data_IF_622248746153
#
_entry.id   IF_622248746153
#
_cell.length_a   1.000
_cell.length_b   1.000
_cell.length_c   1.000
_cell.angle_alpha   90.00
_cell.angle_beta   90.00
_cell.angle_gamma   90.00
#
_symmetry.space_group_name_H-M   'P 1'
#
loop_
_entity.id
_entity.type
_entity.pdbx_description
1 polymer ?
#
# COMPACT_ATOMS: atom_id res chain seq x y z
N UNK A 1 -14.31 -3.36 0.10
CA UNK A 1 -14.50 -2.24 -1.24
C UNK A 1 -13.68 -2.51 -2.36
N UNK A 2 -12.60 -1.79 -1.79
CA UNK A 2 -10.91 -1.76 -1.95
C UNK A 2 -10.48 -2.87 -2.79
N UNK A 3 -9.81 -4.53 -2.03
CA UNK A 3 -10.05 -5.42 -2.39
C UNK A 3 -10.56 -5.75 -3.74
N UNK A 4 -12.10 -5.88 -3.96
CA UNK A 4 -13.25 -6.37 -4.68
C UNK A 4 -12.74 -5.52 -6.41
N UNK A 5 -12.50 -3.80 -5.99
CA UNK A 5 -11.80 -3.22 -7.11
C UNK A 5 -10.44 -4.02 -7.96
N UNK A 6 -9.45 -3.82 -7.40
CA UNK A 6 -8.56 -4.32 -7.24
C UNK A 6 -8.69 -5.97 -8.17
N UNK A 7 -9.40 -6.90 -7.63
CA UNK A 7 -9.28 -8.31 -8.31
C UNK A 7 -10.49 -8.08 -9.85
N UNK A 8 -10.97 -6.81 -9.64
CA UNK A 8 -12.09 -6.25 -10.99
C UNK A 8 -11.04 -6.23 -12.32
N UNK A 9 -9.70 -5.53 -11.58
CA UNK A 9 -9.23 -4.75 -12.97
C UNK A 9 -7.69 -5.52 -13.28
N UNK A 10 -7.43 -6.65 -12.28
CA UNK A 10 -6.68 -7.29 -12.95
C UNK A 10 -5.93 -7.94 -14.43
N UNK A 11 -7.50 -8.13 -15.31
CA UNK A 11 -7.44 -8.52 -16.31
C UNK A 11 -6.97 -7.87 -17.25
N UNK A 12 -6.35 -8.22 -18.04
CA UNK A 12 -5.92 -7.68 -19.44
C UNK A 12 -7.08 -7.04 -20.43
N UNK A 13 -8.35 -6.83 -19.96
CA UNK A 13 -8.80 -5.58 -20.88
C UNK A 13 -9.96 -5.04 -19.40
N UNK A 14 -9.72 -3.43 -19.48
CA UNK A 14 -10.56 -2.92 -18.90
C UNK A 14 -11.44 -2.31 -19.46
N UNK A 15 -13.14 -2.16 -19.36
CA UNK A 15 -13.85 -1.75 -19.77
C UNK A 15 -13.63 0.00 -18.97
N UNK A 16 -13.64 0.90 -20.43
CA UNK A 16 -13.38 2.25 -20.28
C UNK A 16 -14.86 2.72 -19.11
N UNK A 17 -16.07 2.35 -19.84
CA UNK A 17 -16.85 3.03 -19.31
C UNK A 17 -17.44 2.63 -17.47
N UNK A 18 -17.00 1.43 -17.66
CA UNK A 18 -16.81 1.04 -16.03
C UNK A 18 -15.90 1.62 -15.33
N UNK A 19 -14.81 2.21 -15.78
CA UNK A 19 -12.86 2.63 -14.76
C UNK A 19 -13.74 4.34 -14.96
N UNK A 20 -14.64 5.10 -16.01
CA UNK A 20 -15.37 6.01 -15.64
C UNK A 20 -16.57 6.36 -14.38
N UNK A 21 -17.24 5.20 -14.52
CA UNK A 21 -18.09 5.23 -13.47
C UNK A 21 -17.74 4.70 -12.17
N UNK A 22 -16.85 4.06 -12.11
CA UNK A 22 -16.48 3.70 -10.78
C UNK A 22 -15.56 4.52 -10.22
N UNK A 23 -14.63 6.19 -10.97
CA UNK A 23 -13.82 6.84 -10.44
C UNK A 23 -15.06 7.95 -10.20
N UNK A 24 -16.28 7.97 -10.42
CA UNK A 24 -17.35 8.59 -9.99
C UNK A 24 -17.72 7.95 -8.59
N UNK A 25 -17.78 6.83 -8.60
CA UNK A 25 -18.81 6.11 -7.55
C UNK A 25 -17.58 5.99 -6.49
N UNK A 26 -16.42 5.80 -6.54
CA UNK A 26 -15.74 5.76 -5.59
C UNK A 26 -15.53 7.42 -4.81
N UNK A 27 -15.16 8.09 -5.09
CA UNK A 27 -15.37 9.45 -4.87
C UNK A 27 -16.19 10.17 -4.15
N UNK A 28 -17.35 9.84 -4.43
CA UNK A 28 -18.52 9.63 -3.73
C UNK A 28 -18.80 8.49 -2.37
N UNK A 29 -18.17 7.28 -2.56
CA UNK A 29 -18.41 6.51 -1.72
C UNK A 29 -17.16 7.23 -0.71
N UNK A 30 -16.03 7.90 -1.14
CA UNK A 30 -14.88 8.53 0.09
C UNK A 30 -15.53 9.23 0.66
N UNK A 31 -15.74 10.69 0.27
CA UNK A 31 -16.86 11.65 0.78
C UNK A 31 -18.11 11.30 1.97
N UNK A 32 -18.49 9.94 1.80
CA UNK A 32 -19.79 8.98 2.38
C UNK A 32 -18.91 8.89 3.46
N UNK A 33 -17.75 8.43 3.83
CA UNK A 33 -17.30 7.40 4.73
C UNK A 33 -16.05 8.92 5.54
N UNK A 34 -15.95 9.68 4.67
CA UNK A 34 -15.66 11.28 5.10
C UNK A 34 -16.12 11.65 6.59
N UNK A 35 -17.56 11.47 5.94
CA UNK A 35 -18.57 12.67 6.61
C UNK A 35 -19.21 11.78 7.49
N UNK A 36 -19.03 10.09 7.43
CA UNK A 36 -19.42 9.36 8.63
C UNK A 36 -18.13 10.02 9.85
N UNK A 37 -16.99 9.64 9.08
CA UNK A 37 -16.43 9.70 10.87
C UNK A 37 -16.46 10.97 10.91
N UNK A 38 -16.50 12.17 10.66
CA UNK A 38 -16.28 13.65 11.38
C UNK A 38 -17.89 13.26 11.92
N UNK A 39 -18.71 12.97 11.85
CA UNK A 39 -19.73 12.41 12.78
C UNK A 39 -19.56 11.44 13.82
N UNK A 40 -18.94 10.69 13.77
CA UNK A 40 -18.59 9.82 14.79
C UNK A 40 -17.47 10.64 15.94
N UNK A 41 -16.15 11.67 15.13
CA UNK A 41 -15.77 12.39 15.81
C UNK A 41 -16.25 13.71 16.65
N UNK A 42 -17.53 13.70 16.27
CA UNK A 42 -18.39 15.06 16.72
C UNK A 42 -17.61 16.48 16.21
N UNK A 43 -16.83 16.29 14.51
CA UNK A 43 -16.37 17.64 13.93
C UNK A 43 -17.18 17.99 12.82
N UNK A 44 -17.74 19.03 12.43
CA UNK A 44 -18.53 19.79 11.29
C UNK A 44 -17.32 19.69 10.06
N UNK A 45 -17.70 19.77 9.13
CA UNK A 45 -17.17 19.76 8.06
C UNK A 45 -16.28 21.21 7.66
N UNK A 46 -17.26 22.20 8.35
CA UNK A 46 -16.11 23.59 8.43
C UNK A 46 -15.34 23.52 9.17
N UNK A 47 -14.84 23.05 9.90
CA UNK A 47 -13.91 22.41 11.13
C UNK A 47 -12.55 21.86 10.47
N UNK A 48 -12.56 20.96 8.83
CA UNK A 48 -11.83 20.78 8.03
C UNK A 48 -11.42 21.84 6.97
N UNK A 49 -10.32 22.25 7.36
CA UNK A 49 -9.21 22.81 6.01
C UNK A 49 -9.72 21.83 4.63
N UNK A 50 -9.04 20.97 4.66
CA UNK A 50 -8.69 20.41 3.94
C UNK A 50 -8.84 18.54 3.78
N UNK A 51 -9.40 18.25 2.92
CA UNK A 51 -9.54 16.54 2.40
C UNK A 51 -7.42 15.89 1.33
N UNK A 52 -6.98 15.30 2.12
CA UNK A 52 -6.10 15.00 1.33
C UNK A 52 -6.27 13.18 0.89
N UNK A 53 -6.98 13.01 -0.22
CA UNK A 53 -7.06 11.80 -1.44
C UNK A 53 -6.24 11.30 -1.85
N UNK A 54 -5.62 10.03 -1.85
CA UNK A 54 -4.84 9.40 -2.49
C UNK A 54 -5.47 8.69 -3.72
N UNK A 55 -6.88 8.31 -3.39
CA UNK A 55 -7.56 7.54 -3.81
C UNK A 55 -7.40 6.05 -4.28
N UNK A 56 -7.97 5.50 -4.99
CA UNK A 56 -7.99 4.15 -5.13
C UNK A 56 -6.71 3.56 -6.36
N UNK A 57 -5.31 3.08 -6.02
CA UNK A 57 -4.62 3.14 -7.50
C UNK A 57 -5.64 1.63 -7.85
N UNK A 58 -5.37 1.65 -9.39
CA UNK A 58 -6.12 0.55 -10.28
C UNK A 58 -5.27 0.29 -10.99
N UNK A 59 -4.06 0.96 -11.50
CA UNK A 59 -2.82 0.63 -12.18
C UNK A 59 -1.47 1.43 -12.28
N UNK A 60 -0.51 0.82 -11.86
CA UNK A 60 0.97 1.51 -11.47
C UNK A 60 2.19 0.91 -12.69
N UNK A 61 2.94 1.85 -13.34
CA UNK A 61 3.31 0.51 -14.41
C UNK A 61 4.41 1.63 -14.52
N UNK A 62 5.26 1.76 -14.09
CA UNK A 62 7.00 2.13 -14.55
C UNK A 62 7.63 1.33 -15.09
N UNK A 63 8.36 2.63 -15.80
CA UNK A 63 9.66 1.78 -17.25
C UNK A 63 9.93 0.54 -16.35
N UNK A 64 10.36 0.43 -15.29
CA UNK A 64 11.06 -1.03 -15.06
C UNK A 64 10.59 -2.02 -14.92
N UNK A 65 8.93 -1.91 -15.08
CA UNK A 65 7.92 -3.11 -14.68
C UNK A 65 7.42 -3.14 -16.36
N UNK A 66 7.23 -2.40 -17.03
CA UNK A 66 5.75 -2.10 -18.47
C UNK A 66 7.24 -2.51 -19.50
N UNK A 67 8.64 -1.53 -19.49
CA UNK A 67 10.08 -2.06 -20.47
C UNK A 67 9.42 -1.21 -22.09
N UNK A 68 8.69 -0.15 -22.22
CA UNK A 68 7.84 0.09 -23.46
C UNK A 68 8.76 1.59 -23.63
N UNK A 69 9.75 1.30 -24.47
CA UNK A 69 10.65 2.55 -24.40
C UNK A 69 10.42 3.60 -24.46
N UNK A 70 9.47 3.53 -25.79
CA UNK A 70 8.79 5.27 -25.63
C UNK A 70 7.21 5.64 -24.84
N UNK A 71 7.10 5.28 -23.58
CA UNK A 71 6.12 5.34 -22.54
C UNK A 71 6.97 6.02 -21.42
N UNK A 72 6.63 6.78 -20.45
CA UNK A 72 7.20 7.70 -19.32
C UNK A 72 6.25 6.52 -18.38
N UNK A 73 6.85 6.62 -17.47
CA UNK A 73 6.63 6.19 -15.81
C UNK A 73 5.01 6.41 -16.07
N UNK A 74 3.74 5.49 -15.45
CA UNK A 74 2.82 6.00 -15.93
C UNK A 74 1.82 5.16 -14.35
N UNK A 75 0.67 6.10 -13.96
CA UNK A 75 -0.09 5.59 -12.67
C UNK A 75 -1.25 6.07 -12.58
N UNK A 76 -2.10 5.01 -12.56
CA UNK A 76 -4.06 5.82 -12.35
C UNK A 76 -4.45 5.06 -11.25
N UNK A 77 -4.84 6.16 -10.35
CA UNK A 77 -5.76 6.28 -9.22
C UNK A 77 -7.10 6.77 -9.94
N UNK A 78 -8.18 6.16 -9.08
CA UNK A 78 -9.68 6.72 -9.54
C UNK A 78 -10.51 6.98 -7.87
N UNK A 79 -11.30 7.58 -7.65
CA UNK A 79 -12.19 8.48 -6.90
C UNK A 79 -11.97 9.51 -6.72
N UNK A 80 -12.45 10.55 -7.38
CA UNK A 80 -12.73 11.68 -8.15
C UNK A 80 -12.46 12.93 -7.06
N UNK A 81 -11.80 13.25 -7.06
CA UNK A 81 -11.74 14.91 -6.31
C UNK A 81 -12.29 15.64 -5.95
N UNK A 82 -13.15 15.84 -7.58
CA UNK A 82 -14.18 16.78 -7.36
C UNK A 82 -15.62 16.41 -6.86
N UNK A 83 -15.81 15.47 -7.00
CA UNK A 83 -16.37 14.27 -6.40
C UNK A 83 -16.59 14.89 -4.83
N UNK A 84 -15.23 14.15 -4.11
CA UNK A 84 -14.99 14.34 -2.84
C UNK A 84 -15.64 15.54 -2.38
N UNK A 85 -14.67 16.85 -3.00
CA UNK A 85 -15.07 18.21 -2.41
C UNK A 85 -16.82 18.48 -2.60
N UNK A 86 -17.42 18.55 -3.46
CA UNK A 86 -18.31 18.89 -3.84
C UNK A 86 -19.82 18.15 -2.38
N UNK A 87 -19.00 16.83 -2.67
CA UNK A 87 -19.93 15.76 -1.36
C UNK A 87 -19.86 16.36 -0.23
N UNK A 88 -18.16 16.60 -0.07
CA UNK A 88 -17.80 16.76 1.55
C UNK A 88 -18.47 18.59 1.87
N UNK A 89 -18.12 19.53 0.84
CA UNK A 89 -18.01 20.67 1.14
C UNK A 89 -16.61 21.40 1.44
N UNK A 90 -15.54 20.44 1.69
CA UNK A 90 -14.21 20.57 2.24
C UNK A 90 -13.56 20.47 0.93
N UNK A 91 -12.38 21.56 0.97
CA UNK A 91 -11.57 21.56 -0.10
C UNK A 91 -10.83 20.34 -0.52
N UNK A 92 -10.92 19.44 -1.76
CA UNK A 92 -9.67 18.81 -1.82
C UNK A 92 -9.04 18.47 -2.56
N UNK A 93 -7.75 17.91 -2.40
CA UNK A 93 -6.33 17.80 -2.67
C UNK A 93 -6.08 16.44 -2.68
N UNK A 94 -5.90 15.84 -4.39
CA UNK A 94 -6.21 14.47 -4.49
C UNK A 94 -4.80 14.33 -5.96
N UNK A 95 -4.41 13.17 -5.85
CA UNK A 95 -3.77 13.11 -7.32
C UNK A 95 -2.04 13.30 -7.10
N UNK A 96 -1.98 12.68 -5.23
CA UNK A 96 -0.53 13.25 -5.68
C UNK A 96 0.86 12.06 -6.06
N UNK A 97 0.04 11.39 -6.91
CA UNK A 97 1.16 10.13 -7.98
C UNK A 97 1.86 11.16 -8.76
N UNK A 98 1.00 11.77 -9.65
CA UNK A 98 0.74 12.64 -10.94
C UNK A 98 1.86 13.43 -11.06
N UNK A 99 1.83 14.53 -10.02
CA UNK A 99 3.12 15.27 -9.63
C UNK A 99 4.35 14.56 -9.35
N UNK A 100 5.12 13.96 -9.14
CA UNK A 100 6.28 13.03 -9.22
C UNK A 100 6.20 12.27 -10.27
N UNK A 101 5.71 11.78 -11.20
CA UNK A 101 5.66 11.54 -12.00
C UNK A 101 5.95 12.74 -13.18
N UNK A 102 5.49 13.77 -13.21
CA UNK A 102 5.59 14.88 -13.61
C UNK A 102 6.95 15.44 -13.66
N UNK A 103 7.64 15.56 -12.62
CA UNK A 103 9.08 15.46 -12.01
C UNK A 103 9.94 14.49 -12.75
N UNK A 104 10.16 13.72 -13.32
CA UNK A 104 10.25 12.23 -13.54
C UNK A 104 10.68 11.36 -12.97
N UNK A 105 9.83 10.97 -11.55
CA UNK A 105 9.82 10.04 -10.63
C UNK A 105 8.60 8.75 -11.07
N UNK A 106 8.95 7.83 -10.43
CA UNK A 106 7.86 6.63 -10.95
C UNK A 106 6.71 7.05 -9.99
N UNK A 107 6.08 7.91 -9.30
CA UNK A 107 4.94 7.77 -8.60
C UNK A 107 4.70 7.57 -6.70
N UNK A 108 6.07 6.23 -6.90
CA UNK A 108 6.18 5.40 -5.70
C UNK A 108 7.82 5.59 -5.17
N UNK A 109 7.77 5.21 -3.68
CA UNK A 109 6.67 5.31 -2.64
C UNK A 109 6.60 6.46 -2.46
N UNK A 110 5.56 7.49 -2.06
CA UNK A 110 5.09 8.32 -1.27
C UNK A 110 4.88 8.82 -0.02
N UNK A 111 5.04 7.61 0.69
CA UNK A 111 4.62 7.50 2.22
C UNK A 111 6.33 7.60 2.88
N UNK A 112 7.21 7.09 2.27
CA UNK A 112 8.71 7.98 2.45
C UNK A 112 8.45 9.38 3.22
N UNK A 113 7.87 10.01 2.57
CA UNK A 113 8.37 11.66 2.99
C UNK A 113 7.55 11.65 4.43
N UNK A 114 6.54 10.95 4.03
CA UNK A 114 5.58 11.11 5.89
C UNK A 114 6.45 10.39 6.79
N UNK A 115 6.93 9.31 6.60
CA UNK A 115 7.84 8.73 7.42
C UNK A 115 9.29 9.45 8.05
N UNK A 116 10.06 10.13 6.75
CA UNK A 116 11.41 11.29 7.12
C UNK A 116 10.72 12.27 7.73
N UNK A 117 9.55 13.14 7.59
CA UNK A 117 9.31 14.32 8.19
C UNK A 117 8.45 14.00 9.08
N UNK A 118 7.96 13.10 9.99
CA UNK A 118 7.07 13.19 11.01
C UNK A 118 8.07 12.54 11.77
N UNK A 119 8.91 11.38 11.79
CA UNK A 119 9.63 10.74 12.31
C UNK A 119 11.12 10.75 12.28
N UNK A 120 12.42 11.30 11.39
CA UNK A 120 13.36 11.78 11.66
C UNK A 120 13.92 12.21 12.67
N UNK A 121 15.16 11.77 13.44
CA UNK A 121 15.62 12.76 14.37
C UNK A 121 16.60 12.97 14.82
N UNK A 122 17.19 13.88 14.60
CA UNK A 122 18.66 14.39 14.86
C UNK A 122 19.75 13.60 15.73
N UNK A 123 21.00 13.21 15.67
CA UNK A 123 21.69 11.85 16.32
C UNK A 123 20.80 10.25 16.74
N UNK A 124 19.94 10.19 15.87
CA UNK A 124 19.06 8.74 15.77
C UNK A 124 18.71 8.39 14.57
N UNK A 125 19.41 6.59 14.08
CA UNK A 125 18.94 5.90 13.21
C UNK A 125 17.50 5.30 13.72
N UNK A 126 16.89 5.30 12.60
CA UNK A 126 15.15 4.89 12.99
C UNK A 126 15.07 4.11 11.52
N UNK A 127 14.01 3.26 12.19
CA UNK A 127 13.46 2.15 10.86
C UNK A 127 11.90 2.07 11.36
N UNK A 128 11.58 2.59 10.41
CA UNK A 128 9.85 2.73 10.68
C UNK A 128 9.42 1.53 9.66
N UNK A 129 9.00 0.54 10.77
CA UNK A 129 8.53 -0.75 10.35
C UNK A 129 6.89 -1.21 9.78
N UNK A 130 6.72 -1.55 8.65
CA UNK A 130 5.15 -1.69 8.37
C UNK A 130 5.13 -3.04 8.43
N UNK A 131 4.40 -3.65 8.78
CA UNK A 131 3.93 -5.62 8.50
C UNK A 131 2.38 -5.33 8.20
N UNK A 132 2.63 -5.26 6.99
CA UNK A 132 1.52 -4.94 5.68
C UNK A 132 1.21 -6.69 5.25
N UNK A 133 0.96 -6.64 3.87
CA UNK A 133 1.07 -8.27 3.15
C UNK A 133 2.14 -8.26 3.28
N UNK A 134 3.17 -7.70 2.58
CA UNK A 134 4.60 -8.29 2.53
C UNK A 134 5.12 -7.35 3.61
N UNK A 135 5.92 -7.62 4.40
CA UNK A 135 6.91 -6.49 5.47
C UNK A 135 7.73 -5.58 4.94
N UNK A 136 7.98 -4.04 5.41
CA UNK A 136 9.01 -3.21 4.79
C UNK A 136 9.41 -2.74 5.92
N UNK A 137 10.47 -2.05 5.69
CA UNK A 137 10.87 -0.71 6.19
C UNK A 137 11.37 0.86 5.67
N UNK A 138 11.21 1.77 6.27
CA UNK A 138 11.83 2.68 5.79
C UNK A 138 13.28 3.14 7.02
N UNK A 139 14.50 3.26 6.33
CA UNK A 139 15.26 3.92 7.40
C UNK A 139 15.72 5.35 7.08
N UNK A 140 15.65 5.87 8.03
CA UNK A 140 16.11 7.31 8.13
C UNK A 140 16.96 8.15 9.30
N UNK A 141 18.07 8.48 8.47
CA UNK A 141 19.32 8.56 9.10
C UNK A 141 19.16 9.38 10.40
N UNK A 142 20.25 9.55 11.29
CA UNK A 142 19.78 10.62 12.63
C UNK A 142 20.99 11.88 12.35
N UNK A 143 21.78 11.27 10.74
CA UNK A 143 22.12 12.63 10.21
C UNK A 143 21.16 14.04 9.74
N UNK A 144 19.87 13.25 9.38
CA UNK A 144 18.78 13.63 8.41
C UNK A 144 19.34 14.30 7.36
N UNK A 145 19.96 13.66 6.52
CA UNK A 145 20.21 13.00 5.37
C UNK A 145 18.92 12.07 4.39
N UNK A 146 18.74 13.23 3.43
CA UNK A 146 17.21 12.48 2.95
C UNK A 146 17.83 11.64 1.58
N UNK A 147 19.00 11.94 1.03
CA UNK A 147 19.32 11.30 -0.04
C UNK A 147 19.70 9.51 0.75
N UNK A 148 19.64 9.48 1.83
CA UNK A 148 20.51 8.04 2.60
C UNK A 148 19.08 7.43 3.20
N UNK A 149 17.74 8.27 3.20
CA UNK A 149 16.54 7.74 3.33
C UNK A 149 16.18 6.63 2.22
N UNK A 150 15.61 5.09 2.06
CA UNK A 150 15.27 4.13 1.69
C UNK A 150 14.28 3.60 2.09
N UNK A 151 13.55 2.99 1.34
CA UNK A 151 12.73 1.71 1.56
C UNK A 151 12.80 0.79 1.07
N UNK A 152 12.50 -0.47 1.85
CA UNK A 152 13.03 -1.91 1.20
C UNK A 152 12.03 -3.00 1.79
N UNK A 153 11.59 -4.23 0.87
CA UNK A 153 10.76 -4.88 1.47
C UNK A 153 11.70 -6.19 2.29
N UNK A 154 11.15 -6.62 3.02
CA UNK A 154 12.16 -7.81 4.31
C UNK A 154 11.64 -9.15 3.77
N UNK A 155 10.46 -9.23 3.20
CA UNK A 155 9.57 -10.45 3.12
C UNK A 155 8.46 -11.00 3.34
N UNK A 156 7.52 -11.72 3.82
CA UNK A 156 6.27 -11.84 4.13
C UNK A 156 6.14 -11.07 5.51
N UNK A 157 4.67 -10.91 5.35
CA UNK A 157 4.35 -9.94 6.60
C UNK A 157 3.06 -11.20 6.58
N UNK A 158 1.97 -10.59 6.42
CA UNK A 158 0.66 -11.12 6.83
C UNK A 158 0.47 -12.09 5.35
N UNK A 159 0.45 -11.43 4.72
CA UNK A 159 0.24 -12.51 3.34
C UNK A 159 0.23 -14.18 3.58
N UNK A 160 1.03 -14.44 3.66
CA UNK A 160 1.36 -16.08 3.76
C UNK A 160 0.52 -16.33 4.80
N UNK A 161 0.09 -16.30 5.85
CA UNK A 161 -0.72 -16.59 6.72
C UNK A 161 -1.73 -16.39 7.24
N UNK A 162 -2.32 -15.31 6.21
CA UNK A 162 -3.86 -15.29 6.12
C UNK A 162 -4.04 -15.84 4.99
N UNK A 163 -3.25 -16.34 4.05
CA UNK A 163 -3.49 -17.31 3.10
C UNK A 163 -3.75 -19.02 3.85
N UNK A 164 -2.83 -18.92 4.91
CA UNK A 164 -2.91 -20.22 5.11
C UNK A 164 -4.02 -20.27 6.09
N UNK A 165 -4.65 -19.31 6.99
CA UNK A 165 -5.53 -19.66 7.45
C UNK A 165 -7.11 -19.65 6.84
N UNK A 166 -6.80 -18.80 5.95
CA UNK A 166 -8.08 -19.25 4.67
C UNK A 166 -8.23 -20.43 4.37
N UNK A 167 -6.82 -20.86 3.96
CA UNK A 167 -6.88 -22.49 3.58
C UNK A 167 -6.88 -23.51 4.71
N UNK A 168 -7.06 -23.05 5.58
CA UNK A 168 -7.41 -24.16 6.49
C UNK A 168 -8.79 -24.12 7.59
N UNK A 169 -8.93 -22.81 7.83
CA UNK A 169 -9.82 -22.46 9.17
C UNK A 169 -11.19 -21.92 8.03
N UNK A 170 -12.01 -22.61 7.30
CA UNK A 170 -12.78 -21.79 6.53
C UNK A 170 -13.91 -20.74 7.44
N UNK A 171 -14.33 -19.71 7.07
CA UNK A 171 -14.76 -18.17 7.75
C UNK A 171 -13.80 -17.43 8.44
N UNK A 172 -12.54 -17.47 8.36
CA UNK A 172 -11.15 -16.69 9.15
C UNK A 172 -10.57 -15.94 8.03
N UNK A 173 -10.50 -14.77 8.27
CA UNK A 173 -9.51 -14.21 7.19
C UNK A 173 -8.41 -14.35 7.58
N UNK A 174 -8.02 -14.25 8.81
CA UNK A 174 -6.44 -14.11 9.59
C UNK A 174 -6.68 -14.39 10.86
N UNK A 175 -5.49 -14.75 11.49
CA UNK A 175 -5.00 -15.04 12.79
C UNK A 175 -5.00 -14.26 13.65
N UNK A 176 -6.28 -14.08 14.17
CA UNK A 176 -6.64 -12.81 14.77
C UNK A 176 -5.70 -12.89 16.27
N UNK A 177 -5.50 -11.90 16.52
CA UNK A 177 -4.23 -11.77 17.70
C UNK A 177 -2.60 -12.74 18.05
N UNK A 178 -2.64 -13.44 16.49
CA UNK A 178 -1.78 -14.09 17.03
C UNK A 178 -2.07 -15.52 17.12
N UNK A 179 -3.12 -15.94 17.74
CA UNK A 179 -3.83 -16.67 18.54
C UNK A 179 -3.54 -18.07 17.97
N UNK A 180 -3.84 -18.62 16.96
CA UNK A 180 -3.40 -20.18 16.63
C UNK A 180 -1.68 -20.23 16.38
N UNK A 181 -1.06 -19.21 16.15
CA UNK A 181 0.80 -19.31 15.71
C UNK A 181 1.07 -18.99 17.61
N UNK A 182 0.60 -18.66 18.31
CA UNK A 182 0.65 -18.64 19.50
C UNK A 182 0.59 -20.03 20.44
N UNK A 183 -0.57 -20.85 19.97
CA UNK A 183 -0.87 -22.17 20.36
C UNK A 183 0.02 -23.36 19.77
N UNK A 184 0.48 -22.94 18.96
CA UNK A 184 1.31 -23.67 17.66
C UNK A 184 2.72 -23.72 18.40
N UNK A 185 3.46 -24.97 17.76
CA UNK A 185 5.35 -25.16 17.93
C UNK A 185 6.00 -24.95 16.74
N UNK A 186 6.67 -24.26 16.94
CA UNK A 186 7.85 -24.05 15.60
C UNK A 186 8.42 -25.11 15.24
N UNK A 187 8.37 -25.40 13.93
CA UNK A 187 8.91 -26.28 13.29
C UNK A 187 10.12 -25.82 12.77
N UNK A 188 11.04 -25.95 13.18
CA UNK A 188 12.83 -25.43 13.16
C UNK A 188 13.23 -25.68 11.50
N UNK A 189 12.99 -26.73 11.11
CA UNK A 189 13.32 -27.76 9.62
C UNK A 189 12.48 -26.61 8.71
N UNK A 190 11.29 -26.60 8.76
CA UNK A 190 10.01 -26.09 7.73
C UNK A 190 10.95 -23.96 7.71
N UNK A 191 11.28 -23.50 8.73
CA UNK A 191 11.43 -22.26 9.10
C UNK A 191 12.73 -22.14 8.32
N UNK A 192 13.69 -23.18 8.65
CA UNK A 192 15.32 -23.04 8.11
C UNK A 192 14.61 -23.30 6.38
N UNK A 193 14.26 -24.07 5.67
CA UNK A 193 13.94 -24.14 4.58
C UNK A 193 12.55 -22.76 3.60
N UNK A 194 12.01 -22.26 4.67
CA UNK A 194 11.39 -20.76 3.93
C UNK A 194 12.31 -19.96 4.37
N UNK A 195 13.29 -19.63 4.95
CA UNK A 195 14.49 -18.77 5.00
C UNK A 195 15.48 -19.17 3.54
N UNK A 196 15.61 -20.50 3.27
CA UNK A 196 16.58 -20.75 2.26
C UNK A 196 15.89 -20.79 1.10
N UNK A 197 15.61 -19.09 0.81
CA UNK A 197 15.32 -18.74 -1.02
C UNK A 197 16.57 -17.16 -0.95
N UNK A 198 16.62 -17.26 -2.02
CA UNK A 198 17.77 -16.33 -2.62
C UNK A 198 17.17 -14.71 -2.19
N UNK A 199 15.96 -14.33 -1.93
CA UNK A 199 15.30 -13.22 -2.26
C UNK A 199 16.16 -12.97 -0.51
N UNK A 200 16.04 -13.86 0.41
CA UNK A 200 16.78 -12.98 1.62
C UNK A 200 18.28 -12.99 1.67
N UNK A 201 19.37 -13.58 0.69
CA UNK A 201 20.66 -13.17 0.59
C UNK A 201 20.54 -11.76 -0.43
N UNK A 202 19.68 -11.53 -0.94
CA UNK A 202 19.78 -9.98 -1.80
C UNK A 202 20.04 -8.93 -0.35
N UNK A 203 21.15 -7.89 -0.84
CA UNK A 203 21.38 -6.74 -0.04
C UNK A 203 20.09 -5.98 -0.23
N UNK A 204 19.66 -4.77 0.78
CA UNK A 204 19.17 -3.71 0.38
C UNK A 204 19.17 -2.21 -0.46
N UNK A 205 18.96 -1.87 -1.02
CA UNK A 205 17.65 -1.99 -1.23
C UNK A 205 16.89 -3.19 -2.05
N UNK A 206 16.14 -3.80 -1.62
CA UNK A 206 14.47 -5.15 -2.72
C UNK A 206 13.88 -4.86 -2.79
N UNK A 207 12.89 -5.48 -3.56
CA UNK A 207 11.24 -5.44 -3.32
C UNK A 207 10.83 -6.81 -3.94
N UNK A 208 9.71 -7.42 -3.41
CA UNK A 208 9.14 -8.37 -3.05
C UNK A 208 7.47 -8.54 -3.16
N UNK A 209 6.92 -9.30 -4.06
CA UNK A 209 5.07 -9.74 -3.66
C UNK A 209 4.78 -10.70 -3.16
N UNK A 210 3.30 -10.55 -3.29
CA UNK A 210 2.36 -11.92 -3.37
C UNK A 210 2.88 -13.19 -4.36
N UNK A 211 3.49 -12.69 -5.39
CA UNK A 211 4.19 -13.68 -6.92
C UNK A 211 5.16 -14.10 -6.44
N UNK A 212 5.69 -14.34 -4.96
CA UNK A 212 6.80 -14.89 -4.69
C UNK A 212 6.29 -16.11 -3.37
N UNK A 213 5.59 -14.64 -2.36
CA UNK A 213 5.10 -15.58 -1.46
C UNK A 213 3.70 -15.53 -0.91
N UNK A 214 3.33 -16.82 -1.09
CA UNK A 214 2.25 -17.15 -1.42
C UNK A 214 1.91 -18.49 -1.19
N UNK A 215 1.11 -19.22 -0.73
CA UNK A 215 0.65 -20.25 -0.42
C UNK A 215 1.61 -21.88 -1.66
N UNK A 216 1.79 -21.64 -2.44
CA UNK A 216 2.95 -22.39 -3.26
C UNK A 216 3.81 -22.16 -2.82
N UNK A 217 4.23 -21.49 -2.12
CA UNK A 217 5.76 -21.54 -1.32
C UNK A 217 6.18 -22.56 -0.11
N UNK A 218 4.64 -22.59 0.47
CA UNK A 218 4.84 -23.19 1.72
C UNK A 218 4.66 -24.85 1.30
N UNK A 219 3.93 -24.83 -0.30
CA UNK A 219 4.18 -26.52 -0.30
C UNK A 219 5.49 -27.07 -1.24
#
# INVERSE_FOLDING_TARGET
>A
MTRHCQASLKAINADLEKVCLLNELIGVKHAELILQALKEWNITADEVDVIASHGQTIFHAPKSLHGKENYPNATLQIGDGDHIAVKSGIITLSDFRQKHLAAGGEGAPLAVYGDYLVFSKTDEDRIMLNIGGIANFTFLPGDKDASKVFSTDVGPGNTLMDQYIQHKYPGEYYDKDGAKAKAGKLNQDLLNGLLDNDFFAIDFPKTTGPELFNLAYLQ
#
